data_IF_099116407662
#
_entry.id   IF_099116407662
#
_cell.length_a   1.000
_cell.length_b   1.000
_cell.length_c   1.000
_cell.angle_alpha   90.00
_cell.angle_beta   90.00
_cell.angle_gamma   90.00
#
_symmetry.space_group_name_H-M   'P 1'
#
loop_
_entity.id
_entity.type
_entity.pdbx_description
1 polymer ?
#
# COMPACT_ATOMS: atom_id res chain seq x y z
N UNK A 1 6.71 6.12 19.12
CA UNK A 1 6.88 5.38 17.59
C UNK A 1 7.84 5.74 16.95
N UNK A 2 8.35 4.85 16.26
CA UNK A 2 9.85 5.03 15.61
C UNK A 2 9.95 5.37 14.58
N UNK A 3 10.91 6.47 14.34
CA UNK A 3 11.27 7.13 12.96
C UNK A 3 11.83 6.44 11.81
N UNK A 4 11.35 6.53 11.14
CA UNK A 4 11.47 6.38 9.59
C UNK A 4 12.11 7.11 8.91
N UNK A 5 13.47 6.61 8.21
CA UNK A 5 14.56 7.02 7.85
C UNK A 5 14.68 7.04 6.48
N UNK A 6 13.53 7.44 5.92
CA UNK A 6 13.11 8.35 4.66
C UNK A 6 13.53 9.42 4.44
N UNK A 7 14.04 10.21 3.62
CA UNK A 7 14.25 11.36 2.81
C UNK A 7 14.84 11.50 1.45
N UNK A 8 14.44 12.72 1.38
CA UNK A 8 15.13 13.17 -0.26
C UNK A 8 16.78 12.65 -0.16
N UNK A 9 17.07 12.60 0.57
CA UNK A 9 18.62 11.89 0.50
C UNK A 9 18.71 10.35 0.38
N UNK A 10 17.62 10.08 1.02
CA UNK A 10 17.71 8.56 0.90
C UNK A 10 16.03 7.83 0.97
N UNK A 11 15.99 7.70 -0.53
CA UNK A 11 14.22 7.47 -1.13
C UNK A 11 14.30 6.29 -0.77
N UNK A 12 13.27 5.84 0.06
CA UNK A 12 12.78 4.63 -0.14
C UNK A 12 12.16 4.07 -1.23
N UNK A 13 12.09 2.93 -1.60
CA UNK A 13 11.17 1.92 -2.81
C UNK A 13 10.07 1.12 -1.50
N UNK A 14 8.77 1.50 -2.10
CA UNK A 14 7.88 0.75 -1.88
C UNK A 14 7.25 -0.43 -2.80
N UNK A 15 7.42 -1.45 -2.43
CA UNK A 15 6.87 -2.44 -3.49
C UNK A 15 5.21 -2.50 -3.92
N UNK A 16 4.81 -1.67 -4.68
CA UNK A 16 3.49 -2.07 -5.07
C UNK A 16 2.81 -3.67 -5.53
N UNK A 17 2.09 -4.13 -4.23
CA UNK A 17 1.27 -5.23 -4.47
C UNK A 17 2.72 -5.92 -4.39
N UNK A 18 3.70 -5.78 -3.90
CA UNK A 18 4.85 -6.97 -3.75
C UNK A 18 5.83 -6.33 -5.53
N UNK A 19 6.55 -7.40 -5.96
CA UNK A 19 7.35 -7.49 -6.75
C UNK A 19 6.08 -7.85 -8.23
N UNK A 20 5.20 -6.80 -8.78
CA UNK A 20 3.86 -7.06 -9.47
C UNK A 20 4.12 -6.63 -10.75
N UNK A 21 5.63 -5.77 -11.27
CA UNK A 21 5.52 -5.90 -12.63
C UNK A 21 6.13 -7.64 -12.99
N UNK A 22 6.33 -8.15 -11.83
CA UNK A 22 7.47 -9.60 -12.81
C UNK A 22 6.73 -10.92 -12.08
N UNK A 23 6.10 -10.64 -11.02
CA UNK A 23 5.17 -11.85 -10.17
C UNK A 23 3.78 -11.14 -10.08
N UNK A 24 2.62 -11.89 -9.60
CA UNK A 24 1.44 -11.75 -9.57
C UNK A 24 1.18 -10.68 -8.37
N UNK A 25 0.15 -9.83 -8.77
CA UNK A 25 0.01 -8.94 -7.63
C UNK A 25 -0.65 -9.87 -6.57
N UNK A 26 -0.25 -8.72 -4.87
CA UNK A 26 -0.84 -9.17 -3.62
C UNK A 26 -0.26 -10.57 -3.80
N UNK A 27 0.54 -11.19 -4.18
CA UNK A 27 0.58 -12.69 -3.81
C UNK A 27 2.01 -12.85 -2.65
N UNK A 28 1.64 -14.09 -1.53
CA UNK A 28 3.31 -14.40 -1.36
C UNK A 28 4.27 -14.53 -2.09
N UNK A 29 4.08 -14.72 -3.66
CA UNK A 29 5.46 -14.87 -4.85
C UNK A 29 6.14 -13.60 -4.62
N UNK A 30 5.27 -12.90 -4.73
CA UNK A 30 5.19 -11.01 -5.27
C UNK A 30 6.23 -10.64 -3.92
N UNK A 31 5.68 -11.00 -2.99
CA UNK A 31 6.01 -10.47 -1.16
C UNK A 31 7.75 -10.48 -1.26
N UNK A 32 7.57 -12.38 -1.29
CA UNK A 32 9.43 -12.64 -1.02
C UNK A 32 10.11 -12.30 -2.39
N UNK A 33 9.78 -11.82 -3.58
CA UNK A 33 10.30 -11.64 -4.17
C UNK A 33 10.60 -9.69 -4.19
N UNK A 34 10.34 -9.45 -3.58
CA UNK A 34 10.27 -7.79 -3.23
C UNK A 34 11.01 -7.90 -2.22
N UNK A 35 10.81 -8.73 -0.65
CA UNK A 35 12.00 -8.78 0.06
C UNK A 35 13.19 -8.99 -0.45
N UNK A 36 13.97 -9.99 -1.00
CA UNK A 36 14.51 -10.28 -1.77
C UNK A 36 15.75 -9.32 -2.12
N UNK A 37 14.58 -8.53 -2.74
CA UNK A 37 15.68 -7.16 -3.99
C UNK A 37 15.99 -6.24 -2.33
N UNK A 38 15.35 -6.20 -1.87
CA UNK A 38 15.70 -5.28 -0.79
C UNK A 38 14.92 -3.94 -0.36
N UNK A 39 13.76 -4.10 -0.42
CA UNK A 39 12.69 -3.14 -0.63
C UNK A 39 12.64 -2.82 0.77
N UNK A 40 12.42 -1.41 1.19
CA UNK A 40 11.93 -0.64 2.54
C UNK A 40 10.60 -0.82 2.79
N UNK A 41 9.66 -0.83 1.44
CA UNK A 41 8.42 -0.92 1.71
C UNK A 41 7.28 -2.12 1.12
N UNK A 42 6.72 -2.60 1.64
CA UNK A 42 5.90 -3.48 1.00
C UNK A 42 4.09 -2.85 0.85
N UNK A 43 3.88 -2.16 0.14
CA UNK A 43 2.24 -1.96 -0.32
C UNK A 43 1.63 -3.33 -0.58
N UNK A 44 0.11 -2.96 -0.27
CA UNK A 44 -1.06 -4.30 -0.10
C UNK A 44 -2.30 -3.52 0.01
N UNK A 45 -3.02 -4.22 -0.61
CA UNK A 45 -4.12 -4.01 -0.53
C UNK A 45 -5.49 -5.14 0.15
N UNK A 46 -6.29 -4.82 1.35
CA UNK A 46 -6.83 -5.78 1.97
C UNK A 46 -8.53 -5.45 1.53
N UNK A 47 -9.06 -6.79 1.83
CA UNK A 47 -10.77 -7.16 1.38
C UNK A 47 -10.65 -7.91 2.72
N UNK A 48 -12.46 -7.54 2.22
CA UNK A 48 -13.02 -8.45 3.53
C UNK A 48 -14.34 -9.70 2.17
N UNK A 49 -13.73 -11.53 2.78
CA UNK A 49 -14.66 -12.54 2.60
C UNK A 49 -16.19 -12.33 2.53
N UNK A 50 -16.70 -13.16 2.19
CA UNK A 50 -18.17 -13.65 2.59
C UNK A 50 -18.34 -14.07 4.04
N UNK A 51 -17.17 -14.58 4.31
CA UNK A 51 -16.98 -15.63 6.01
C UNK A 51 -16.60 -14.59 6.81
N UNK A 52 -16.05 -13.29 6.45
CA UNK A 52 -15.42 -12.16 6.98
C UNK A 52 -13.93 -12.57 7.31
N UNK A 53 -13.25 -12.91 6.57
CA UNK A 53 -11.75 -13.04 6.22
C UNK A 53 -11.45 -12.23 5.54
N UNK A 54 -10.08 -11.34 6.28
CA UNK A 54 -9.30 -10.22 5.29
C UNK A 54 -8.43 -11.04 4.57
N UNK A 55 -8.50 -10.55 3.19
CA UNK A 55 -7.72 -11.11 2.27
C UNK A 55 -6.41 -10.26 1.35
N UNK A 56 -6.07 -10.39 0.85
CA UNK A 56 -5.20 -9.30 -0.07
C UNK A 56 -5.43 -9.53 -1.03
N UNK A 57 -6.30 -8.28 -2.07
CA UNK A 57 -6.21 -8.13 -3.41
C UNK A 57 -6.98 -6.12 -3.57
N UNK A 58 -6.70 -6.43 -4.77
CA UNK A 58 -7.10 -4.73 -5.34
C UNK A 58 -8.53 -4.67 -5.54
N UNK A 59 -9.02 -5.22 -6.65
CA UNK A 59 -9.86 -5.22 -7.51
C UNK A 59 -11.31 -5.55 -6.56
N UNK A 60 -12.25 -5.22 -6.35
CA UNK A 60 -13.80 -5.58 -5.90
C UNK A 60 -14.13 -7.35 -6.41
N UNK A 61 -13.57 -7.37 -7.78
CA UNK A 61 -13.63 -8.83 -8.37
C UNK A 61 -12.65 -9.63 -8.78
N UNK A 62 -12.72 -10.74 -9.03
CA UNK A 62 -11.37 -11.82 -8.78
C UNK A 62 -11.07 -11.86 -10.14
N UNK A 63 -11.80 -11.68 -10.84
CA UNK A 63 -11.63 -11.86 -12.56
C UNK A 63 -10.02 -11.29 -13.39
N UNK A 64 -9.35 -9.64 -12.99
CA UNK A 64 -8.44 -9.91 -13.68
C UNK A 64 -7.18 -10.59 -12.86
N UNK A 65 -7.66 -10.91 -11.93
CA UNK A 65 -6.04 -11.57 -11.50
C UNK A 65 -6.27 -13.00 -11.37
N UNK A 66 -7.51 -13.59 -10.97
CA UNK A 66 -7.46 -14.93 -10.95
C UNK A 66 -8.19 -15.61 -12.25
N UNK A 67 -8.02 -16.97 -12.46
CA UNK A 67 -9.20 -17.44 -13.13
C UNK A 67 -10.69 -17.64 -12.95
N UNK A 68 -10.99 -17.43 -11.67
CA UNK A 68 -12.56 -16.61 -11.18
C UNK A 68 -12.83 -15.70 -11.77
N UNK A 69 -14.37 -15.47 -11.43
CA UNK A 69 -15.42 -14.46 -11.97
C UNK A 69 -16.34 -14.29 -10.77
N UNK A 70 -16.59 -12.86 -10.22
CA UNK A 70 -17.64 -12.45 -9.17
C UNK A 70 -16.79 -11.03 -8.04
N UNK A 71 -17.51 -11.03 -7.24
CA UNK A 71 -16.78 -10.67 -6.25
C UNK A 71 -16.37 -10.97 -5.17
N UNK A 72 -15.05 -10.48 -4.66
CA UNK A 72 -13.93 -11.52 -3.94
C UNK A 72 -15.42 -11.66 -2.04
N UNK A 73 -16.20 -10.57 -1.81
CA UNK A 73 -17.15 -10.54 -0.77
C UNK A 73 -17.94 -11.28 -1.09
N UNK A 74 -18.52 -12.11 -2.18
CA UNK A 74 -19.17 -12.79 -2.69
C UNK A 74 -18.93 -14.40 -2.32
N UNK A 75 -17.61 -14.79 -1.95
CA UNK A 75 -16.61 -16.01 -1.48
C UNK A 75 -16.49 -15.76 -0.42
N UNK A 76 -16.55 -17.07 -0.06
CA UNK A 76 -16.19 -17.37 1.68
C UNK A 76 -14.27 -17.78 1.29
N UNK A 77 -14.05 -17.76 2.24
CA UNK A 77 -12.42 -17.81 2.36
C UNK A 77 -11.84 -19.43 1.35
N UNK A 78 -12.43 -19.89 1.52
CA UNK A 78 -12.15 -21.31 1.33
C UNK A 78 -12.30 -21.56 -0.27
N UNK A 79 -13.44 -21.03 -0.88
CA UNK A 79 -13.61 -20.63 -2.15
C UNK A 79 -12.61 -20.29 -2.46
N UNK A 80 -11.61 -18.46 -2.40
CA UNK A 80 -11.00 -17.77 -2.48
C UNK A 80 -9.98 -18.29 -2.89
N UNK A 81 -9.13 -19.94 -1.91
CA UNK A 81 -8.00 -20.30 -2.05
C UNK A 81 -7.98 -21.69 -3.33
N UNK A 82 -9.29 -21.61 -3.52
CA UNK A 82 -9.34 -22.37 -4.81
C UNK A 82 -8.98 -22.04 -6.48
N UNK A 83 -8.97 -20.78 -6.46
CA UNK A 83 -8.99 -20.00 -7.16
C UNK A 83 -7.17 -19.82 -7.42
N UNK A 84 -6.95 -19.90 -8.84
CA UNK A 84 -5.51 -19.70 -9.32
C UNK A 84 -4.93 -17.93 -9.81
N UNK A 85 -4.38 -17.84 -8.62
CA UNK A 85 -4.00 -16.06 -8.45
C UNK A 85 -2.70 -15.85 -9.40
N UNK A 86 -2.31 -16.95 -9.69
CA UNK A 86 -1.08 -16.83 -10.30
C UNK A 86 -1.34 -16.83 -11.97
N UNK A 87 -2.22 -17.34 -12.95
CA UNK A 87 -2.65 -17.90 -13.97
C UNK A 87 -2.52 -16.78 -15.45
N UNK A 88 -3.42 -15.56 -14.64
CA UNK A 88 -2.77 -14.11 -15.66
C UNK A 88 -1.71 -13.74 -15.71
N UNK A 89 -0.81 -13.98 -15.13
CA UNK A 89 0.76 -13.74 -14.77
C UNK A 89 1.51 -14.32 -15.89
N UNK A 90 0.99 -15.91 -15.95
CA UNK A 90 2.26 -16.64 -16.87
C UNK A 90 2.61 -17.99 -16.06
N UNK A 91 2.30 -19.00 -16.90
CA UNK A 91 2.04 -20.66 -16.43
C UNK A 91 3.12 -21.39 -15.37
N UNK A 92 4.32 -20.16 -15.58
CA UNK A 92 5.22 -20.18 -14.06
C UNK A 92 4.73 -20.10 -12.66
N UNK A 93 3.71 -19.31 -12.84
CA UNK A 93 2.54 -19.09 -11.52
C UNK A 93 1.42 -19.73 -10.91
N UNK A 94 1.24 -20.64 -12.14
CA UNK A 94 0.29 -21.55 -11.98
C UNK A 94 0.17 -22.03 -10.62
N UNK A 95 -1.22 -21.71 -10.05
CA UNK A 95 -0.75 -22.76 -8.20
C UNK A 95 -0.92 -21.46 -7.35
N UNK A 96 -0.28 -20.18 -7.64
CA UNK A 96 -0.55 -19.25 -6.18
C UNK A 96 -2.06 -19.35 -5.83
N UNK A 97 -1.89 -18.85 -4.47
CA UNK A 97 -3.17 -17.89 -4.45
C UNK A 97 -2.90 -16.96 -3.37
N UNK A 98 -4.35 -16.39 -3.45
CA UNK A 98 -5.33 -15.39 -2.84
C UNK A 98 -4.10 -15.08 -1.24
N UNK A 99 -3.34 -14.80 -0.97
CA UNK A 99 -3.25 -14.85 0.66
C UNK A 99 -4.16 -14.12 1.75
N UNK A 100 -4.58 -14.84 3.14
CA UNK A 100 -4.82 -14.13 4.01
C UNK A 100 -3.99 -12.65 4.52
N UNK A 101 -4.37 -11.55 5.10
CA UNK A 101 -3.69 -10.62 5.59
C UNK A 101 -2.86 -11.15 6.64
N UNK A 102 -3.30 -12.21 7.76
CA UNK A 102 -2.36 -12.91 8.82
C UNK A 102 -1.43 -13.69 7.94
N UNK A 103 -1.91 -14.24 6.88
CA UNK A 103 -0.46 -15.31 6.36
C UNK A 103 0.44 -14.19 5.75
N UNK A 104 -0.25 -13.17 5.19
CA UNK A 104 1.32 -11.73 5.22
C UNK A 104 1.79 -11.75 6.30
N UNK A 105 0.97 -10.91 7.43
CA UNK A 105 1.23 -10.21 8.94
C UNK A 105 2.43 -11.70 9.72
N UNK A 106 2.50 -12.87 9.17
CA UNK A 106 2.86 -13.87 10.16
C UNK A 106 4.62 -13.87 8.70
N UNK A 107 4.40 -13.57 7.71
CA UNK A 107 5.62 -13.81 6.97
C UNK A 107 6.77 -12.33 7.58
N UNK A 108 5.81 -11.18 7.32
CA UNK A 108 7.01 -10.07 7.51
C UNK A 108 7.18 -9.92 8.60
N UNK A 109 6.61 -10.47 9.94
CA UNK A 109 6.70 -10.58 11.79
C UNK A 109 8.01 -10.72 11.52
N UNK A 110 8.99 -11.62 10.69
CA UNK A 110 10.50 -11.32 11.36
C UNK A 110 11.59 -10.93 10.72
N UNK A 111 10.72 -10.04 10.07
CA UNK A 111 11.74 -8.76 9.10
C UNK A 111 11.45 -7.65 9.92
N UNK A 112 12.48 -7.35 10.85
CA UNK A 112 12.37 -6.31 11.49
C UNK A 112 12.51 -4.74 10.86
N UNK A 113 12.84 -4.72 9.86
CA UNK A 113 13.29 -3.31 9.39
C UNK A 113 12.31 -3.37 8.05
N UNK A 114 11.63 -4.18 7.80
CA UNK A 114 10.27 -3.75 7.05
C UNK A 114 8.95 -2.87 7.56
N UNK A 115 9.19 -2.17 6.52
CA UNK A 115 7.30 -1.60 6.52
C UNK A 115 6.45 -1.78 5.47
N UNK A 116 5.23 -1.38 6.62
CA UNK A 116 3.89 -2.11 5.13
C UNK A 116 3.15 -0.76 4.77
N UNK A 117 2.65 -0.90 3.77
CA UNK A 117 1.47 0.38 3.41
C UNK A 117 0.67 -0.41 3.01
N UNK A 118 -0.39 -0.20 3.92
CA UNK A 118 -1.78 -1.02 3.78
C UNK A 118 -2.92 -0.49 3.16
N UNK A 119 -3.30 -0.60 2.36
CA UNK A 119 -4.47 0.11 1.38
C UNK A 119 -5.99 -0.56 2.11
N UNK A 120 -6.65 0.13 2.64
CA UNK A 120 -8.18 -0.77 2.94
C UNK A 120 -9.28 0.08 1.79
N UNK A 121 -9.65 -1.19 0.71
CA UNK A 121 -10.19 -1.60 -0.21
C UNK A 121 -11.91 -1.57 -0.05
N UNK A 122 -12.12 -1.59 1.73
CA UNK A 122 -13.55 -1.60 1.78
C UNK A 122 -14.11 0.22 2.08
N UNK A 123 -15.23 0.17 1.21
CA UNK A 123 -15.70 2.29 1.18
C UNK A 123 -16.73 2.19 1.72
N UNK A 124 -16.75 3.58 2.21
CA UNK A 124 -18.22 3.89 3.18
C UNK A 124 -19.21 3.89 2.21
N UNK A 125 -19.48 4.51 1.14
CA UNK A 125 -19.53 5.11 -0.22
C UNK A 125 -20.65 3.10 -0.43
N UNK A 126 -19.92 2.26 -0.20
CA UNK A 126 -20.32 1.10 -0.74
C UNK A 126 -21.33 0.37 0.52
N UNK A 127 -20.43 0.92 1.81
CA UNK A 127 -20.86 -0.44 2.74
C UNK A 127 -20.07 0.61 4.08
N UNK A 128 -20.63 1.41 4.65
CA UNK A 128 -19.98 2.18 5.29
C UNK A 128 -19.61 1.41 7.03
N UNK A 129 -20.95 0.67 7.28
CA UNK A 129 -20.58 -0.05 8.98
C UNK A 129 -19.61 -1.37 8.41
N UNK A 130 -19.52 -2.48 7.12
CA UNK A 130 -18.19 -3.13 6.73
C UNK A 130 -16.91 -2.04 6.69
N UNK A 131 -16.73 -0.89 6.01
CA UNK A 131 -15.58 -0.15 5.62
C UNK A 131 -14.76 -0.09 7.12
N UNK A 132 -15.58 0.31 8.42
CA UNK A 132 -15.67 1.26 9.46
C UNK A 132 -15.13 -0.55 10.19
N UNK A 133 -15.56 -1.72 10.48
CA UNK A 133 -15.40 -2.97 11.00
C UNK A 133 -14.10 -3.39 10.26
N UNK A 134 -13.68 -3.23 9.11
CA UNK A 134 -12.33 -4.17 8.70
C UNK A 134 -11.25 -2.92 8.28
N UNK A 135 -11.52 -1.50 9.14
CA UNK A 135 -10.50 -0.48 9.47
C UNK A 135 -9.89 -0.64 10.92
N UNK A 136 -10.81 -1.06 12.16
CA UNK A 136 -10.79 -1.75 12.77
C UNK A 136 -9.96 -2.47 12.99
N UNK A 137 -10.52 -4.06 12.41
CA UNK A 137 -9.58 -5.48 12.28
C UNK A 137 -8.52 -5.61 12.29
N UNK A 138 -8.32 -4.82 11.26
CA UNK A 138 -6.60 -4.77 10.58
C UNK A 138 -6.04 -4.07 11.42
N UNK A 139 -6.44 -2.64 11.50
CA UNK A 139 -5.65 -2.15 13.08
C UNK A 139 -5.39 -2.62 14.08
N UNK A 140 -6.46 -3.69 14.29
CA UNK A 140 -6.39 -4.44 16.15
C UNK A 140 -5.29 -5.66 15.33
N UNK A 141 -5.34 -6.01 14.45
CA UNK A 141 -4.43 -7.17 14.05
C UNK A 141 -2.73 -6.59 13.43
N UNK A 142 -2.50 -5.51 13.41
CA UNK A 142 -1.58 -4.74 13.64
C UNK A 142 -1.42 -4.29 15.15
N UNK A 143 -1.90 -4.07 15.89
CA UNK A 143 -1.34 -3.62 17.37
C UNK A 143 -0.92 -5.32 17.98
N UNK A 144 -1.70 -6.36 17.55
CA UNK A 144 -1.35 -7.69 18.21
C UNK A 144 0.17 -8.46 17.41
N UNK A 145 0.54 -7.70 16.45
CA UNK A 145 1.69 -8.15 15.68
C UNK A 145 2.82 -7.56 16.59
N UNK A 146 2.68 -5.99 17.11
CA UNK A 146 3.58 -4.92 17.68
C UNK A 146 3.96 -4.39 16.34
N UNK A 147 3.04 -4.32 15.49
CA UNK A 147 3.37 -3.50 13.93
C UNK A 147 3.02 -1.88 13.91
N UNK A 148 2.52 -1.21 15.00
CA UNK A 148 1.90 0.22 15.63
C UNK A 148 2.77 0.91 14.24
N UNK A 149 4.61 1.04 14.52
CA UNK A 149 5.67 2.09 14.16
C UNK A 149 5.79 1.88 12.54
N UNK A 150 5.42 -0.02 12.45
CA UNK A 150 5.91 -0.45 10.91
C UNK A 150 4.82 -0.02 9.74
N UNK A 151 4.01 0.26 10.50
CA UNK A 151 2.44 0.40 9.12
C UNK A 151 2.57 1.72 9.07
N UNK A 152 1.85 1.99 7.75
CA UNK A 152 1.47 3.12 7.04
C UNK A 152 -0.13 2.80 7.12
N UNK A 153 -1.34 3.41 7.19
CA UNK A 153 -2.46 3.25 6.63
C UNK A 153 -2.94 4.22 5.37
N UNK A 154 -3.91 3.23 4.30
CA UNK A 154 -4.22 4.36 3.33
C UNK A 154 -5.48 3.91 3.10
N UNK A 155 -6.60 4.52 2.28
CA UNK A 155 -7.87 3.94 1.93
C UNK A 155 -8.05 5.69 0.27
N UNK A 156 -8.45 5.58 -0.48
CA UNK A 156 -9.01 6.55 -1.17
C UNK A 156 -10.38 7.22 -0.90
N UNK A 157 -10.62 6.42 -0.14
CA UNK A 157 -12.12 7.20 0.62
C UNK A 157 -11.84 8.05 2.03
N UNK A 158 -11.86 9.54 1.92
CA UNK A 158 -11.74 10.53 2.68
C UNK A 158 -12.07 10.67 3.78
N UNK A 159 -13.47 9.62 4.03
CA UNK A 159 -14.02 9.70 5.48
C UNK A 159 -13.55 8.37 5.72
N UNK A 160 -13.50 7.37 5.13
CA UNK A 160 -12.77 6.51 6.10
C UNK A 160 -11.57 6.74 6.95
N UNK A 161 -10.68 7.67 6.00
CA UNK A 161 -9.04 8.05 6.59
C UNK A 161 -9.60 9.31 7.81
N UNK A 162 -10.63 9.93 7.82
CA UNK A 162 -10.86 10.74 8.92
C UNK A 162 -11.53 9.97 9.95
N UNK A 163 -12.34 9.10 9.56
CA UNK A 163 -12.90 8.19 10.96
C UNK A 163 -11.30 7.83 11.68
N UNK A 164 -10.90 7.09 10.92
CA UNK A 164 -9.50 6.52 11.35
C UNK A 164 -8.60 7.96 12.08
N UNK A 165 -8.42 8.39 11.62
CA UNK A 165 -8.03 9.82 12.21
C UNK A 165 -9.04 10.42 13.60
N UNK A 166 -9.76 10.67 13.50
CA UNK A 166 -11.02 10.97 14.78
C UNK A 166 -10.58 9.81 15.70
N UNK A 167 -10.80 8.64 15.58
CA UNK A 167 -11.23 7.33 16.50
C UNK A 167 -9.38 7.41 17.18
N UNK A 168 -8.36 6.93 15.99
CA UNK A 168 -7.03 6.59 16.79
C UNK A 168 -6.28 7.86 17.35
N UNK A 169 -6.57 8.71 16.82
CA UNK A 169 -5.44 10.01 16.70
C UNK A 169 -4.28 9.44 15.56
N UNK A 170 -2.83 9.88 16.34
CA UNK A 170 -1.84 9.82 15.64
C UNK A 170 -1.01 8.48 15.92
N UNK A 171 -1.59 7.56 16.99
CA UNK A 171 -1.40 6.03 16.82
C UNK A 171 -1.00 5.59 15.39
N UNK A 172 -1.67 5.91 14.60
CA UNK A 172 -1.19 5.14 13.31
C UNK A 172 -1.09 6.49 12.33
N UNK A 173 0.36 6.07 11.09
CA UNK A 173 0.36 6.91 10.59
C UNK A 173 -0.54 6.61 9.27
N UNK A 174 -0.87 7.96 8.51
CA UNK A 174 -1.62 7.73 7.42
C UNK A 174 -1.32 8.26 6.38
N UNK A 175 -1.26 7.49 5.24
CA UNK A 175 -1.30 7.46 3.80
C UNK A 175 -2.37 8.42 3.10
N UNK A 176 -2.00 9.79 2.41
CA UNK A 176 -3.22 10.01 1.66
C UNK A 176 -2.77 10.41 0.17
N UNK A 177 -3.69 11.31 -0.38
CA UNK A 177 -3.60 11.56 -1.85
C UNK A 177 -3.41 13.12 -2.20
N UNK A 178 -2.23 13.27 -3.06
CA UNK A 178 -2.29 15.07 -3.90
C UNK A 178 -2.50 14.80 -5.29
N UNK A 179 -3.05 15.85 -6.15
CA UNK A 179 -4.36 16.36 -5.03
C UNK A 179 -5.71 15.36 -4.44
N UNK A 180 -5.96 16.50 -3.44
CA UNK A 180 -6.86 16.24 -2.68
C UNK A 180 -8.52 15.62 -3.73
N UNK A 181 -8.35 16.31 -4.85
CA UNK A 181 -9.56 15.33 -5.50
C UNK A 181 -8.94 14.17 -5.80
N UNK A 182 -8.40 13.35 -5.45
CA UNK A 182 -8.36 11.88 -5.37
C UNK A 182 -9.02 11.31 -4.38
N UNK A 183 -9.40 11.44 -3.11
CA UNK A 183 -9.45 10.80 -2.22
C UNK A 183 -11.51 11.43 -2.79
N UNK A 184 -12.21 10.30 -2.82
CA UNK A 184 -13.76 10.19 -3.11
C UNK A 184 -14.44 10.09 -0.77
N UNK A 185 -15.68 10.67 -1.10
CA UNK A 185 -16.66 10.79 0.37
C UNK A 185 -16.61 11.85 0.68
N UNK A 186 -17.24 12.10 1.74
CA UNK A 186 -17.54 12.97 2.24
C UNK A 186 -16.64 13.38 3.19
N UNK A 187 -15.62 14.18 3.84
CA UNK A 187 -15.02 14.46 4.75
C UNK A 187 -15.07 16.00 5.34
N UNK A 188 -14.21 16.20 6.42
CA UNK A 188 -14.91 17.50 6.78
C UNK A 188 -13.20 18.40 7.38
N UNK A 189 -12.52 17.45 7.27
CA UNK A 189 -10.83 17.74 7.93
C UNK A 189 -10.15 17.91 6.89
N UNK A 190 -8.99 18.60 6.42
CA UNK A 190 -7.91 19.00 5.65
C UNK A 190 -7.18 17.49 5.46
N UNK A 191 -7.11 16.51 5.05
CA UNK A 191 -6.33 15.36 5.46
C UNK A 191 -5.16 15.54 5.46
N UNK A 192 -4.52 16.84 5.30
CA UNK A 192 -3.16 17.02 5.27
C UNK A 192 -2.65 17.23 6.73
N UNK A 193 -3.26 17.68 7.61
CA UNK A 193 -3.33 17.74 8.89
C UNK A 193 -3.02 16.65 9.68
N UNK A 194 -3.51 15.63 9.58
CA UNK A 194 -3.37 14.54 10.10
C UNK A 194 -2.37 13.54 9.59
N UNK A 195 -2.25 13.37 8.08
CA UNK A 195 -1.58 12.54 7.15
C UNK A 195 0.03 12.38 7.50
N UNK A 196 0.61 11.68 7.84
CA UNK A 196 2.05 11.07 7.49
C UNK A 196 2.75 11.17 6.48
N UNK A 197 2.13 10.90 5.21
CA UNK A 197 2.59 11.20 4.13
C UNK A 197 1.53 11.36 3.44
N UNK A 198 1.96 11.86 1.82
CA UNK A 198 1.00 11.52 0.64
C UNK A 198 1.46 11.43 -0.60
N UNK A 199 0.82 10.50 -1.39
CA UNK A 199 1.39 10.14 -2.39
C UNK A 199 1.17 11.49 -3.61
N UNK A 200 2.09 11.88 -4.17
CA UNK A 200 1.72 13.12 -5.14
C UNK A 200 1.80 12.66 -6.36
N UNK A 201 0.30 12.91 -7.29
CA UNK A 201 0.66 12.82 -8.96
C UNK A 201 0.84 13.86 -10.03
N UNK A 202 2.28 13.92 -9.81
CA UNK A 202 2.88 14.73 -10.91
C UNK A 202 4.58 15.29 -10.07
N UNK A 203 5.25 16.34 -10.87
CA UNK A 203 6.30 16.25 -10.36
C UNK A 203 6.41 18.02 -10.40
N UNK A 204 5.69 18.57 -10.00
CA UNK A 204 5.42 20.08 -9.53
C UNK A 204 5.61 20.61 -8.22
N UNK A 205 7.47 21.00 -8.02
CA UNK A 205 7.72 21.61 -6.99
C UNK A 205 6.73 22.40 -6.14
N UNK A 206 5.62 22.98 -5.93
CA UNK A 206 4.56 23.54 -5.31
C UNK A 206 4.11 22.48 -4.92
N UNK A 207 4.06 20.86 -5.26
CA UNK A 207 3.16 20.16 -4.43
C UNK A 207 3.73 19.79 -3.45
N UNK A 208 4.85 19.54 -3.76
CA UNK A 208 5.72 18.98 -2.74
C UNK A 208 6.36 20.27 -1.36
N UNK A 209 6.40 21.81 -1.72
CA UNK A 209 6.41 22.47 -0.97
C UNK A 209 4.90 22.34 -0.29
N UNK A 210 3.88 22.30 -0.53
CA UNK A 210 2.61 22.31 -0.26
C UNK A 210 2.87 21.04 1.17
N UNK A 211 3.12 20.14 0.53
CA UNK A 211 2.90 18.54 1.46
C UNK A 211 3.85 19.32 3.14
N UNK A 212 4.89 19.61 2.09
CA UNK A 212 6.15 20.16 3.72
C UNK A 212 5.39 20.90 4.71
N UNK A 213 4.65 22.11 4.02
CA UNK A 213 4.38 23.38 5.30
C UNK A 213 3.14 22.37 5.93
N UNK A 214 2.76 21.31 6.41
CA UNK A 214 2.05 20.38 6.99
C UNK A 214 2.77 19.12 7.47
N UNK A 215 4.08 19.51 7.25
CA UNK A 215 5.21 18.44 7.85
C UNK A 215 4.72 16.94 7.25
N UNK A 216 3.85 16.42 6.34
CA UNK A 216 3.37 15.53 5.48
C UNK A 216 4.41 15.21 4.44
N UNK A 217 5.10 13.92 4.16
CA UNK A 217 6.22 13.42 3.57
C UNK A 217 5.23 13.23 2.12
N UNK A 218 6.36 13.36 1.08
CA UNK A 218 5.61 13.70 -0.09
C UNK A 218 6.10 12.19 -0.34
N UNK A 219 5.77 11.72 -1.11
CA UNK A 219 5.95 10.27 -1.76
C UNK A 219 5.03 10.51 -3.27
N UNK A 220 5.99 9.38 -4.03
CA UNK A 220 5.02 9.76 -5.39
C UNK A 220 4.80 7.71 -5.50
N UNK A 221 4.21 7.92 -6.76
CA UNK A 221 3.09 6.14 -6.97
C UNK A 221 3.58 5.91 -8.22
N UNK A 222 2.81 4.66 -8.23
CA UNK A 222 3.12 3.62 -9.13
C UNK A 222 3.59 3.90 -10.69
N UNK A 223 3.74 5.35 -11.01
CA UNK A 223 3.65 5.84 -12.80
C UNK A 223 5.44 6.10 -12.85
N UNK A 224 6.00 5.74 -11.86
CA UNK A 224 7.82 6.52 -11.45
C UNK A 224 7.82 5.16 -12.31
N UNK A 225 8.24 4.67 -13.79
CA UNK A 225 8.58 3.62 -13.71
C UNK A 225 10.34 3.83 -14.98
N UNK A 226 10.71 4.92 -14.89
CA UNK A 226 12.34 5.10 -15.61
C UNK A 226 12.93 5.86 -15.09
N UNK A 227 13.97 6.37 -15.82
CA UNK A 227 15.05 6.98 -14.68
C UNK A 227 14.43 8.77 -15.30
N UNK A 228 13.93 9.06 -16.01
CA UNK A 228 13.41 10.74 -16.26
C UNK A 228 11.86 10.65 -15.16
N UNK A 229 11.38 10.37 -14.52
CA UNK A 229 10.91 10.07 -13.54
C UNK A 229 11.19 10.14 -12.52
N UNK A 230 12.30 9.14 -12.54
CA UNK A 230 13.09 9.26 -10.83
C UNK A 230 13.80 9.96 -10.97
N UNK A 231 14.07 11.14 -11.67
CA UNK A 231 15.43 12.44 -11.57
C UNK A 231 14.33 13.34 -11.33
N UNK A 232 12.74 13.34 -11.95
CA UNK A 232 11.79 14.72 -11.29
C UNK A 232 11.46 14.26 -9.83
N UNK A 233 11.26 13.11 -9.77
CA UNK A 233 10.93 12.90 -8.15
C UNK A 233 12.00 13.32 -7.26
N UNK A 234 13.22 12.95 -7.87
CA UNK A 234 14.23 13.65 -6.91
C UNK A 234 14.62 15.21 -7.16
N UNK A 235 14.15 15.11 -8.07
CA UNK A 235 14.20 17.28 -8.04
C UNK A 235 12.98 17.43 -7.04
N UNK A 236 11.95 16.92 -7.24
CA UNK A 236 10.92 17.32 -6.15
C UNK A 236 10.84 17.39 -5.14
N UNK A 237 11.81 16.37 -4.11
CA UNK A 237 12.44 16.12 -3.40
C UNK A 237 11.46 15.12 -2.56
N UNK A 238 10.74 14.21 -3.37
CA UNK A 238 10.01 12.89 -3.00
C UNK A 238 11.04 11.99 -1.96
N UNK A 239 10.67 11.36 -0.52
CA UNK A 239 11.22 10.78 0.02
C UNK A 239 11.01 8.76 -0.02
N UNK A 240 10.22 8.84 -0.86
CA UNK A 240 9.76 7.27 -0.95
C UNK A 240 8.86 6.97 -2.16
N UNK A 241 9.34 6.24 -3.51
CA UNK A 241 8.81 6.07 -4.54
C UNK A 241 7.71 3.87 -4.68
N UNK A 242 6.60 4.02 -4.80
CA UNK A 242 6.17 3.03 -5.09
C UNK A 242 5.92 2.56 -6.29
N UNK A 243 6.57 1.70 -6.75
CA UNK A 243 6.64 1.18 -8.05
C UNK A 243 6.51 -0.60 -8.16
N UNK A 244 6.03 -0.91 -9.44
CA UNK A 244 6.20 -2.03 -9.80
C UNK A 244 7.40 -2.96 -10.12
N UNK A 245 8.12 -2.08 -11.15
CA UNK A 245 9.40 -2.53 -11.47
C UNK A 245 10.32 -2.13 -10.22
N UNK A 246 10.42 -2.91 -9.37
CA UNK A 246 10.67 -2.58 -7.96
C UNK A 246 13.17 -2.74 -8.07
N UNK A 247 12.84 -3.54 -9.04
CA UNK A 247 14.53 -4.19 -8.88
C UNK A 247 15.25 -2.99 -9.93
N UNK A 248 14.08 -2.44 -11.14
CA UNK A 248 15.07 -1.14 -11.96
C UNK A 248 15.27 0.16 -11.27
N UNK A 249 13.78 0.18 -10.52
CA UNK A 249 14.02 1.61 -9.04
C UNK A 249 15.39 1.68 -8.20
N UNK A 250 15.37 0.79 -7.50
CA UNK A 250 16.33 0.30 -6.66
C UNK A 250 17.71 0.71 -7.43
N UNK A 251 17.93 -0.32 -8.56
CA UNK A 251 19.35 0.36 -9.26
C UNK A 251 19.43 1.34 -9.85
N UNK A 252 18.72 2.25 -9.95
CA UNK A 252 19.00 3.78 -10.77
C UNK A 252 19.35 4.61 -9.02
N UNK A 253 18.20 4.26 -8.19
CA UNK A 253 18.22 5.27 -6.94
C UNK A 253 19.71 4.57 -6.09
N UNK A 254 20.47 3.57 -6.55
CA UNK A 254 21.29 3.11 -5.77
C UNK A 254 22.60 3.38 -6.49
N UNK A 255 22.74 3.47 -7.55
CA UNK A 255 23.31 4.52 -8.95
C UNK A 255 23.76 5.49 -8.86
N UNK A 256 22.17 6.61 -8.29
CA UNK A 256 22.37 8.13 -7.96
C UNK A 256 23.01 8.34 -6.22
N UNK A 257 23.19 7.22 -5.70
CA UNK A 257 23.57 7.27 -4.17
C UNK A 257 22.31 7.63 -3.61
N UNK A 258 21.27 7.55 -3.96
CA UNK A 258 19.65 8.10 -2.90
C UNK A 258 19.04 6.74 -2.40
N UNK A 259 19.82 5.81 -2.62
CA UNK A 259 19.24 4.42 -1.64
C UNK A 259 20.19 4.11 -1.31
N UNK A 260 19.96 3.43 -0.21
CA UNK A 260 22.09 2.75 0.51
C UNK A 260 21.86 1.12 0.15
#
# INVERSE_FOLDING_TARGET
MREWNLSPDNIWVAAHRGFSEKYPENTMEAFRAAVALGVDQIETDVRITKDGQLVLHHDATVDRTTDGTGLVKDFTLAELKQLDAGIKKGDAFTGCRIPTFMEFMDYVKPLPDMTIDIELKEYTHVDEATAYEVADRVLQIVDEYGFTDRIVINSFDGKLNEYIANKYGSKYRQHVFLPISKLFGQFERNPYTYAYCACVYGFEMKDYDFLRRYNCQPWVGASVRDEEKIDQAIACGACLITCNNVDEVLEILRAKGKHK
#
